data_IF_261983454922
#
_entry.id   IF_261983454922
#
_cell.length_a   1.000
_cell.length_b   1.000
_cell.length_c   1.000
_cell.angle_alpha   90.00
_cell.angle_beta   90.00
_cell.angle_gamma   90.00
#
_symmetry.space_group_name_H-M   'P 1'
#
loop_
_entity.id
_entity.type
_entity.pdbx_description
1 polymer ?
#
# COMPACT_ATOMS: atom_id res chain seq x y z
N UNK A 1 -11.36 19.07 15.16
CA UNK A 1 -11.17 18.54 13.95
C UNK A 1 -12.50 17.59 13.29
N UNK A 2 -12.71 18.19 11.78
CA UNK A 2 -14.14 17.17 11.67
C UNK A 2 -13.55 16.16 10.67
N UNK A 3 -14.57 15.27 10.59
CA UNK A 3 -13.77 13.75 9.84
C UNK A 3 -13.58 14.21 9.28
N UNK A 4 -14.01 14.68 8.12
CA UNK A 4 -13.34 15.22 6.55
C UNK A 4 -12.03 15.83 6.83
N UNK A 5 -11.29 16.57 7.70
CA UNK A 5 -9.85 17.01 8.16
C UNK A 5 -9.17 15.53 8.17
N UNK A 6 -9.69 14.63 8.78
CA UNK A 6 -8.75 13.61 8.85
C UNK A 6 -8.63 12.92 8.08
N UNK A 7 -10.00 12.51 7.32
CA UNK A 7 -9.82 11.70 6.14
C UNK A 7 -8.54 12.33 4.64
N UNK A 8 -9.09 13.88 4.81
CA UNK A 8 -7.98 13.85 3.62
C UNK A 8 -6.18 13.93 4.12
N UNK A 9 -6.22 14.29 5.98
CA UNK A 9 -4.95 14.45 6.09
C UNK A 9 -4.55 12.50 6.02
N UNK A 10 -5.50 11.31 5.45
CA UNK A 10 -4.97 9.89 5.81
C UNK A 10 -4.95 10.23 4.15
N UNK A 11 -5.24 10.92 3.00
CA UNK A 11 -5.16 10.79 1.56
C UNK A 11 -3.56 11.34 1.39
N UNK A 12 -3.90 12.04 1.89
CA UNK A 12 -2.48 13.16 1.66
C UNK A 12 -0.89 12.43 2.35
N UNK A 13 -1.10 11.46 3.46
CA UNK A 13 -0.11 10.54 3.64
C UNK A 13 -0.42 9.25 3.06
N UNK A 14 -1.00 8.59 2.27
CA UNK A 14 -1.06 7.66 1.48
C UNK A 14 -1.12 7.63 0.08
N UNK A 15 -1.17 8.79 -0.21
CA UNK A 15 -1.78 9.04 -1.96
C UNK A 15 -2.59 8.44 -2.37
N UNK A 16 -3.89 7.87 -1.60
CA UNK A 16 -4.85 7.09 -2.13
C UNK A 16 -6.14 7.37 -0.95
N UNK A 17 -7.50 7.63 -1.66
CA UNK A 17 -8.59 7.85 -1.40
C UNK A 17 -9.07 6.73 -0.52
N UNK A 18 -9.87 7.09 0.92
CA UNK A 18 -10.29 6.20 1.77
C UNK A 18 -11.00 4.96 1.04
N UNK A 19 -11.85 4.77 0.45
CA UNK A 19 -12.38 3.91 -0.76
C UNK A 19 -11.26 3.34 -1.29
N UNK A 20 -10.67 3.54 -1.66
CA UNK A 20 -9.44 3.01 -2.67
C UNK A 20 -9.04 1.92 -1.42
N UNK A 21 -8.70 2.61 -0.37
CA UNK A 21 -8.10 1.73 0.72
C UNK A 21 -8.97 0.54 1.01
N UNK A 22 -9.82 0.80 1.63
CA UNK A 22 -11.06 0.14 1.52
C UNK A 22 -11.17 -1.14 1.04
N UNK A 23 -11.31 -0.74 -0.43
CA UNK A 23 -11.33 -1.83 -1.18
C UNK A 23 -10.11 -2.32 -1.49
N UNK A 24 -8.54 -1.93 -1.56
CA UNK A 24 -7.24 -2.80 -1.36
C UNK A 24 -7.22 -3.57 -0.43
N UNK A 25 -7.62 -3.05 1.01
CA UNK A 25 -7.81 -4.23 1.84
C UNK A 25 -8.57 -5.11 2.14
N UNK A 26 -9.78 -4.84 1.80
CA UNK A 26 -10.59 -6.30 1.17
C UNK A 26 -9.97 -7.00 0.59
N UNK A 27 -9.32 -6.87 -0.65
CA UNK A 27 -8.57 -7.67 -1.46
C UNK A 27 -7.56 -8.10 -1.08
N UNK A 28 -6.80 -7.90 -0.43
CA UNK A 28 -5.10 -8.53 -0.19
C UNK A 28 -5.48 -8.50 1.21
N UNK A 29 -6.61 -8.34 2.34
CA UNK A 29 -6.34 -8.64 3.29
C UNK A 29 -6.22 -10.36 4.21
N UNK A 30 -7.17 -11.03 3.38
CA UNK A 30 -7.13 -12.33 3.86
C UNK A 30 -5.65 -13.06 4.00
N UNK A 31 -4.86 -12.43 3.11
CA UNK A 31 -3.50 -13.05 2.39
C UNK A 31 -2.42 -12.39 3.41
N UNK A 32 -2.68 -10.86 3.98
CA UNK A 32 -1.35 -10.28 4.80
C UNK A 32 -1.99 -10.53 6.57
N UNK A 33 -3.27 -10.55 7.02
CA UNK A 33 -3.49 -11.42 8.10
C UNK A 33 -2.21 -11.93 9.00
N UNK A 34 -2.53 -11.69 9.67
CA UNK A 34 -1.69 -12.86 10.80
C UNK A 34 -2.39 -13.31 12.14
N UNK A 35 -2.13 -14.67 12.33
CA UNK A 35 -2.48 -15.57 13.34
C UNK A 35 -1.97 -14.86 15.00
N UNK A 36 -3.20 -14.61 15.75
CA UNK A 36 -3.00 -14.36 16.95
C UNK A 36 -1.86 -15.88 17.78
N UNK A 37 -0.92 -16.50 18.82
CA UNK A 37 -0.05 -16.85 18.65
C UNK A 37 0.29 -16.79 19.94
N UNK A 38 1.14 -15.91 20.17
CA UNK A 38 1.78 -15.07 21.95
C UNK A 38 1.78 -13.76 22.03
N UNK A 39 1.43 -12.82 20.96
CA UNK A 39 0.98 -11.52 20.97
C UNK A 39 0.42 -11.01 19.95
N UNK A 40 -0.60 -10.00 20.64
CA UNK A 40 -1.50 -9.32 19.06
C UNK A 40 -0.58 -8.98 18.12
N UNK A 41 -0.96 -9.72 16.88
CA UNK A 41 -0.40 -9.21 15.86
C UNK A 41 -0.60 -7.68 15.29
N UNK A 42 0.29 -6.96 14.47
CA UNK A 42 0.03 -6.14 13.58
C UNK A 42 -0.99 -5.98 12.54
N UNK A 43 -1.97 -5.53 13.12
CA UNK A 43 -3.25 -5.20 12.40
C UNK A 43 -2.93 -5.67 10.66
N UNK A 44 -3.85 -6.31 9.75
CA UNK A 44 -4.45 -5.92 8.47
C UNK A 44 -4.18 -4.40 7.93
N UNK A 45 -4.66 -4.27 8.72
CA UNK A 45 -5.24 -2.65 8.28
C UNK A 45 -3.60 -1.76 8.49
N UNK A 46 -3.31 -1.90 9.33
CA UNK A 46 -1.87 -1.13 9.91
C UNK A 46 -0.75 -1.67 8.84
N UNK A 47 -0.39 -2.65 9.05
CA UNK A 47 0.30 -3.30 7.85
C UNK A 47 0.63 -2.81 6.26
N UNK A 48 -0.78 -2.67 5.87
CA UNK A 48 -1.07 -1.94 4.40
C UNK A 48 -0.97 -0.29 4.41
N UNK A 49 -1.45 0.04 5.56
CA UNK A 49 -0.52 1.50 5.42
C UNK A 49 0.50 2.11 5.76
N UNK A 50 1.21 1.30 6.46
CA UNK A 50 2.50 1.24 6.85
C UNK A 50 3.25 0.95 5.07
N UNK A 51 2.49 0.03 4.52
CA UNK A 51 3.31 0.02 3.04
C UNK A 51 3.05 0.82 2.56
N UNK A 52 1.48 1.18 2.07
CA UNK A 52 1.08 2.71 1.87
C UNK A 52 2.08 3.72 1.59
N UNK A 53 2.06 4.35 3.25
CA UNK A 53 3.25 4.69 3.64
C UNK A 53 4.67 5.34 3.52
N UNK A 54 5.18 3.84 3.25
CA UNK A 54 6.71 4.09 2.68
C UNK A 54 6.50 4.33 0.71
N UNK A 55 5.79 3.58 0.29
CA UNK A 55 5.46 3.44 -1.18
C UNK A 55 4.85 5.41 -1.68
N UNK A 56 4.19 5.84 -0.94
CA UNK A 56 4.02 7.27 -0.92
C UNK A 56 5.17 8.39 -0.99
N UNK A 57 6.10 8.00 0.39
CA UNK A 57 6.35 9.25 0.50
C UNK A 57 8.20 8.82 0.26
N UNK A 58 8.10 7.64 -0.64
CA UNK A 58 10.07 7.18 -0.46
C UNK A 58 11.18 7.08 0.43
N UNK A 59 10.22 6.76 1.77
CA UNK A 59 11.15 7.14 2.83
C UNK A 59 12.10 5.70 3.26
N UNK A 60 13.09 5.83 3.97
CA UNK A 60 13.72 4.54 4.44
C UNK A 60 13.12 3.74 5.16
N UNK A 61 13.01 2.86 5.46
CA UNK A 61 12.59 2.05 6.65
C UNK A 61 12.79 2.05 7.82
N UNK A 62 14.51 2.69 8.19
CA UNK A 62 14.13 2.98 9.32
C UNK A 62 13.04 4.05 9.88
N UNK A 63 13.34 5.17 8.90
CA UNK A 63 12.18 6.15 9.45
C UNK A 63 11.23 5.50 9.52
N UNK A 64 10.35 4.86 8.63
CA UNK A 64 8.97 4.12 8.68
C UNK A 64 9.07 3.72 10.13
N UNK A 65 10.02 2.49 10.39
CA UNK A 65 9.81 1.87 11.71
C UNK A 65 9.73 2.36 13.10
N UNK A 66 10.61 4.08 12.97
CA UNK A 66 10.22 4.97 14.16
C UNK A 66 8.81 5.68 14.35
N UNK A 67 8.39 5.99 12.49
CA UNK A 67 6.79 6.69 12.72
C UNK A 67 6.11 5.75 13.49
N UNK A 68 5.80 4.18 13.37
CA UNK A 68 5.10 3.12 13.62
C UNK A 68 4.99 2.39 15.04
N UNK A 69 6.26 3.44 15.63
CA UNK A 69 6.94 2.16 16.71
C UNK A 69 6.97 0.91 16.40
N UNK A 70 7.77 0.45 15.38
CA UNK A 70 7.77 -1.23 15.01
C UNK A 70 9.19 -1.65 14.73
N UNK A 71 9.76 -2.41 15.18
CA UNK A 71 11.39 -2.43 14.77
C UNK A 71 11.52 -3.01 13.51
N UNK A 72 12.78 -2.28 13.12
CA UNK A 72 13.17 -2.14 11.83
C UNK A 72 12.81 -3.61 11.03
N UNK A 73 13.84 -4.28 11.11
CA UNK A 73 13.25 -5.84 10.70
C UNK A 73 12.66 -6.33 10.61
N UNK A 74 11.31 -6.17 11.10
CA UNK A 74 9.60 -6.17 11.25
C UNK A 74 8.78 -5.48 10.09
N UNK A 75 9.42 -4.16 10.23
CA UNK A 75 8.94 -2.92 9.01
C UNK A 75 9.66 -3.58 8.56
N UNK A 76 10.34 -3.93 7.74
CA UNK A 76 11.10 -4.34 6.52
C UNK A 76 10.15 -5.26 6.33
N UNK A 77 10.00 -6.55 6.44
CA UNK A 77 9.26 -7.34 6.93
C UNK A 77 7.72 -7.58 6.34
N UNK A 78 7.03 -6.79 7.02
CA UNK A 78 5.43 -6.12 6.43
C UNK A 78 5.87 -5.44 5.06
N UNK A 79 6.76 -4.83 4.99
CA UNK A 79 6.75 -3.90 3.74
C UNK A 79 6.85 -5.06 2.26
N UNK A 80 7.82 -5.71 2.58
CA UNK A 80 8.18 -6.62 1.29
C UNK A 80 7.22 -7.87 1.05
N UNK A 81 6.44 -8.25 2.28
CA UNK A 81 5.46 -9.16 2.20
C UNK A 81 3.97 -8.67 1.72
N UNK A 82 3.70 -7.07 2.06
CA UNK A 82 2.30 -6.31 1.54
C UNK A 82 2.73 -6.28 0.20
N UNK A 83 3.92 -5.67 -0.16
CA UNK A 83 4.36 -5.03 -1.70
C UNK A 83 4.15 -6.58 -2.59
N UNK A 84 4.41 -7.62 -2.19
CA UNK A 84 4.42 -8.88 -3.19
C UNK A 84 3.01 -9.36 -3.21
N UNK A 85 2.07 -9.48 -1.73
CA UNK A 85 0.39 -9.70 -1.84
C UNK A 85 0.02 -8.65 -2.65
N UNK A 86 0.53 -7.72 -3.02
CA UNK A 86 -0.42 -6.29 -3.60
C UNK A 86 0.37 -7.01 -4.83
N UNK A 87 1.11 -6.94 -5.57
CA UNK A 87 1.48 -7.25 -6.90
C UNK A 87 0.57 -8.18 -7.50
N UNK A 88 0.52 -9.28 -6.60
CA UNK A 88 -0.42 -11.00 -6.50
C UNK A 88 -1.72 -10.33 -7.23
N UNK A 89 -2.13 -10.25 -6.03
CA UNK A 89 -3.42 -9.61 -6.49
C UNK A 89 -4.07 -8.51 -7.64
N UNK A 90 -3.42 -7.74 -8.14
CA UNK A 90 -3.58 -6.56 -8.87
C UNK A 90 -3.11 -6.94 -9.97
N UNK A 91 -2.02 -7.39 -10.15
CA UNK A 91 -0.79 -7.50 -11.76
C UNK A 91 -2.15 -7.83 -12.79
N UNK A 92 -3.01 -8.99 -12.45
CA UNK A 92 -3.50 -9.54 -13.54
C UNK A 92 -4.85 -8.64 -13.85
N UNK A 93 -5.16 -7.88 -13.00
CA UNK A 93 -6.48 -7.21 -13.10
C UNK A 93 -5.95 -5.54 -14.04
N UNK A 94 -4.95 -5.20 -13.50
CA UNK A 94 -4.00 -3.79 -13.93
C UNK A 94 -3.45 -4.28 -15.00
N UNK A 95 -2.81 -5.21 -15.47
CA UNK A 95 -2.18 -5.19 -16.45
C UNK A 95 -2.93 -6.13 -17.59
N UNK A 96 -2.87 -6.03 -18.70
CA UNK A 96 -3.33 -6.93 -19.40
C UNK A 96 -2.26 -8.30 -20.08
N UNK A 97 -2.74 -9.31 -20.27
CA UNK A 97 -2.20 -10.41 -20.65
C UNK A 97 -2.16 -11.23 -21.99
N UNK A 98 -1.41 -11.30 -22.89
CA UNK A 98 0.03 -10.49 -22.91
C UNK A 98 0.30 -9.83 -22.55
N UNK A 99 1.14 -8.84 -22.22
CA UNK A 99 1.05 -7.31 -22.96
C UNK A 99 2.37 -7.11 -23.83
N UNK A 100 1.81 -6.51 -24.87
CA UNK A 100 2.68 -6.24 -25.56
C UNK A 100 3.46 -4.94 -25.43
N UNK A 101 4.52 -4.44 -26.46
CA UNK A 101 5.31 -2.93 -26.50
C UNK A 101 4.09 -2.11 -26.69
N UNK A 102 3.31 -1.97 -27.48
CA UNK A 102 1.97 -1.14 -27.31
C UNK A 102 1.01 -0.42 -26.19
N UNK A 103 0.77 -1.69 -25.37
CA UNK A 103 0.43 -2.43 -23.57
C UNK A 103 1.37 -0.94 -23.37
N UNK A 104 2.91 -1.45 -22.95
CA UNK A 104 3.57 -0.90 -21.93
C UNK A 104 4.22 0.66 -22.66
N UNK A 105 3.86 1.04 -23.88
CA UNK A 105 4.04 2.53 -24.04
C UNK A 105 2.40 3.37 -23.22
N UNK A 106 1.21 2.86 -23.33
CA UNK A 106 0.06 3.20 -23.27
C UNK A 106 0.07 3.72 -21.39
N UNK A 107 0.55 1.91 -21.08
CA UNK A 107 0.56 2.11 -19.54
C UNK A 107 1.65 3.33 -19.01
N UNK A 108 2.49 3.26 -19.60
CA UNK A 108 3.71 4.56 -19.33
C UNK A 108 3.15 6.13 -19.00
N UNK A 109 2.73 6.21 -20.49
CA UNK A 109 1.74 7.14 -20.66
C UNK A 109 0.87 7.72 -19.59
N UNK A 110 -0.33 6.68 -19.75
CA UNK A 110 -1.27 7.02 -18.65
C UNK A 110 -0.91 7.17 -17.16
N UNK A 111 0.33 6.24 -16.54
CA UNK A 111 0.87 6.84 -15.16
C UNK A 111 1.64 8.40 -15.45
N UNK A 112 2.28 8.26 -16.39
CA UNK A 112 2.70 9.68 -16.92
C UNK A 112 1.99 10.77 -16.87
N UNK A 113 0.59 10.74 -17.25
CA UNK A 113 -0.50 11.59 -17.53
C UNK A 113 -0.84 11.92 -15.69
N UNK A 114 -0.54 11.21 -15.26
CA UNK A 114 -1.67 10.44 -14.12
C UNK A 114 -0.69 10.15 -12.32
N UNK A 115 0.21 9.85 -12.57
CA UNK A 115 1.41 10.16 -11.51
C UNK A 115 0.76 11.14 -10.29
N UNK A 116 0.73 11.91 -10.36
CA UNK A 116 0.58 13.36 -9.86
C UNK A 116 -1.42 13.29 -9.35
N UNK A 117 -1.91 11.79 -9.11
CA UNK A 117 -3.43 11.72 -8.34
C UNK A 117 -2.85 12.46 -7.04
N UNK A 118 -3.41 13.01 -6.54
CA UNK A 118 -3.14 13.55 -5.05
C UNK A 118 -2.99 13.37 -3.99
#
# INVERSE_FOLDING_TARGET
PTLSSYMEKMEQYIRMSASQFEELLCLIGPHIAKQNVVREPISTSARLLMTLRFLASGDCITSISYHYLVGVTTTSNIIAETCQVIWDCLQRKVLPFPVTTQDWLRIARDFNRNWQFP
#
